data_IF_939015036271
#
_entry.id   IF_939015036271
#
_cell.length_a   1.000
_cell.length_b   1.000
_cell.length_c   1.000
_cell.angle_alpha   90.00
_cell.angle_beta   90.00
_cell.angle_gamma   90.00
#
_symmetry.space_group_name_H-M   'P 1'
#
loop_
_entity.id
_entity.type
_entity.pdbx_description
1 polymer ?
#
# COMPACT_ATOMS: atom_id res chain seq x y z
N UNK A 1 -9.68 6.24 10.37
CA UNK A 1 -9.75 6.88 8.72
C UNK A 1 -8.74 6.07 7.76
N UNK A 2 -7.46 5.62 8.17
CA UNK A 2 -6.83 4.59 6.81
C UNK A 2 -7.35 3.52 6.59
N UNK A 3 -7.90 2.51 7.48
CA UNK A 3 -8.33 1.33 7.33
C UNK A 3 -9.56 1.51 6.19
N UNK A 4 -10.39 2.59 6.00
CA UNK A 4 -11.39 2.87 5.26
C UNK A 4 -10.88 2.49 3.81
N UNK A 5 -9.96 3.78 3.91
CA UNK A 5 -9.25 3.89 2.62
C UNK A 5 -8.42 2.36 1.60
N UNK A 6 -8.11 1.75 2.71
CA UNK A 6 -7.10 0.06 2.12
C UNK A 6 -8.39 -0.78 2.24
N UNK A 7 -9.76 -1.05 2.45
CA UNK A 7 -10.49 -2.03 2.12
C UNK A 7 -11.30 -2.13 1.00
N UNK A 8 -10.75 -0.69 -0.22
CA UNK A 8 -11.47 -0.89 -1.46
C UNK A 8 -12.64 -1.66 -2.02
N UNK A 9 -13.86 -1.44 -1.14
CA UNK A 9 -15.36 -1.11 -1.36
C UNK A 9 -16.37 -1.88 -0.85
N UNK A 10 -16.10 -3.42 0.14
CA UNK A 10 -16.76 -3.24 0.92
C UNK A 10 -16.90 -2.97 2.39
N UNK A 11 -18.37 -2.57 3.08
CA UNK A 11 -18.54 -2.01 4.60
C UNK A 11 -18.57 -3.81 5.15
N UNK A 12 -18.26 -3.66 6.56
CA UNK A 12 -18.28 -4.53 7.11
C UNK A 12 -19.57 -5.84 7.39
N UNK A 13 -20.59 -4.78 7.09
CA UNK A 13 -21.66 -5.46 7.23
C UNK A 13 -21.79 -6.96 5.75
N UNK A 14 -21.42 -6.57 4.51
CA UNK A 14 -20.83 -6.57 3.45
C UNK A 14 -20.41 -7.72 3.81
N UNK A 15 -18.91 -7.31 4.14
CA UNK A 15 -17.55 -8.42 4.28
C UNK A 15 -18.47 -9.74 4.95
N UNK A 16 -18.97 -9.08 6.24
CA UNK A 16 -19.50 -10.60 6.99
C UNK A 16 -20.29 -11.45 6.69
N UNK A 17 -21.11 -11.15 5.48
CA UNK A 17 -22.08 -11.82 4.74
C UNK A 17 -21.22 -12.52 3.45
N UNK A 18 -20.29 -12.27 2.74
CA UNK A 18 -19.36 -12.73 1.76
C UNK A 18 -18.63 -13.65 2.62
N UNK A 19 -17.32 -13.17 3.43
CA UNK A 19 -16.40 -14.06 3.56
C UNK A 19 -16.73 -14.72 4.96
N UNK A 20 -15.97 -16.16 4.82
CA UNK A 20 -16.12 -16.70 6.08
C UNK A 20 -15.54 -15.94 7.62
N UNK A 21 -15.39 -15.75 8.29
CA UNK A 21 -15.30 -15.04 9.55
C UNK A 21 -13.72 -15.38 10.15
N UNK A 22 -13.95 -17.42 9.98
CA UNK A 22 -12.40 -18.15 10.16
C UNK A 22 -11.59 -17.27 9.43
N UNK A 23 -11.46 -17.25 8.33
CA UNK A 23 -10.89 -16.49 7.94
C UNK A 23 -10.53 -15.01 7.35
N UNK A 24 -10.61 -14.38 8.22
CA UNK A 24 -10.42 -13.12 8.59
C UNK A 24 -10.36 -12.66 9.93
N UNK A 25 -9.06 -11.83 10.07
CA UNK A 25 -8.99 -11.27 11.52
C UNK A 25 -8.46 -9.56 11.45
N UNK A 26 -9.36 -8.90 12.29
CA UNK A 26 -9.97 -7.55 12.17
C UNK A 26 -8.34 -6.93 12.71
N UNK A 27 -7.66 -6.84 11.67
CA UNK A 27 -6.44 -5.82 12.02
C UNK A 27 -6.51 -4.21 12.83
N UNK A 28 -7.81 -3.75 12.53
CA UNK A 28 -7.82 -2.12 13.17
C UNK A 28 -7.11 -1.92 14.57
N UNK A 29 -7.26 -2.95 15.57
CA UNK A 29 -6.85 -3.23 16.85
C UNK A 29 -4.80 -2.86 16.91
N UNK A 30 -4.41 -3.37 15.78
CA UNK A 30 -2.98 -3.42 15.42
C UNK A 30 -3.00 -1.90 14.97
N UNK A 31 -3.57 -1.59 14.07
CA UNK A 31 -3.41 -0.30 13.00
C UNK A 31 -3.56 0.66 14.38
N UNK A 32 -4.77 0.53 15.34
CA UNK A 32 -4.95 1.57 15.68
C UNK A 32 -3.33 1.51 17.35
N UNK A 33 -3.08 0.82 17.79
CA UNK A 33 -1.89 0.58 18.76
C UNK A 33 -0.55 1.21 18.00
N UNK A 34 -0.21 0.85 16.74
CA UNK A 34 0.81 1.12 15.73
C UNK A 34 0.47 3.08 15.90
N UNK A 35 -0.50 3.26 15.36
CA UNK A 35 -1.01 4.86 15.12
C UNK A 35 -0.80 5.66 16.21
N UNK A 36 -0.88 4.82 17.40
CA UNK A 36 -0.96 5.67 18.98
C UNK A 36 0.38 5.60 19.91
N UNK A 37 1.13 4.45 19.15
CA UNK A 37 2.70 4.77 19.62
C UNK A 37 4.02 5.75 18.97
N UNK A 38 3.48 6.90 18.41
CA UNK A 38 3.66 8.52 18.10
C UNK A 38 3.23 9.14 18.43
N UNK A 39 2.88 9.27 20.09
CA UNK A 39 1.98 10.07 20.17
C UNK A 39 1.98 11.87 20.59
N UNK A 40 3.05 12.01 20.14
CA UNK A 40 3.65 13.61 20.16
C UNK A 40 3.85 14.14 18.81
N UNK A 41 3.39 13.68 17.62
CA UNK A 41 3.35 14.18 16.74
C UNK A 41 2.20 14.53 15.68
N UNK A 42 2.16 15.36 14.85
CA UNK A 42 0.92 15.53 13.94
C UNK A 42 0.07 14.55 13.26
N UNK A 43 -0.90 14.11 12.92
CA UNK A 43 -1.63 12.82 12.40
C UNK A 43 -0.92 12.90 11.12
N UNK A 44 -0.66 13.41 10.48
CA UNK A 44 0.21 13.19 9.44
C UNK A 44 1.56 12.25 9.10
N UNK A 45 2.34 12.65 10.57
CA UNK A 45 3.42 11.96 11.00
C UNK A 45 2.89 10.50 11.41
N UNK A 46 1.87 10.62 12.05
CA UNK A 46 1.91 9.43 12.89
C UNK A 46 1.21 7.92 11.46
N UNK A 47 0.59 8.54 10.34
CA UNK A 47 0.38 7.83 9.08
C UNK A 47 1.53 7.69 8.63
N UNK A 48 2.58 8.42 8.23
CA UNK A 48 3.47 8.05 7.89
C UNK A 48 4.13 6.89 8.46
N UNK A 49 4.19 6.63 10.13
CA UNK A 49 4.65 6.13 10.68
C UNK A 49 3.89 4.46 10.89
N UNK A 50 2.90 4.78 10.45
CA UNK A 50 1.61 3.71 10.74
C UNK A 50 2.04 2.78 9.05
N UNK A 51 2.09 3.69 8.04
CA UNK A 51 2.53 3.26 6.60
C UNK A 51 3.87 2.42 6.97
N UNK A 52 5.28 3.03 7.24
CA UNK A 52 6.09 2.81 7.29
C UNK A 52 5.90 1.36 7.90
N UNK A 53 5.49 1.16 8.84
CA UNK A 53 5.18 -0.16 10.09
C UNK A 53 4.64 -1.44 9.25
N UNK A 54 3.57 -1.20 8.52
CA UNK A 54 2.40 -1.85 7.71
C UNK A 54 2.60 -1.84 6.46
N UNK A 55 2.69 -0.95 5.65
CA UNK A 55 2.14 -0.92 4.59
C UNK A 55 3.93 -1.35 3.60
N UNK A 56 4.77 -0.35 4.19
CA UNK A 56 6.47 -0.87 3.55
C UNK A 56 6.65 -2.62 3.66
N UNK A 57 6.11 -3.40 4.77
CA UNK A 57 7.04 -4.45 4.73
C UNK A 57 5.22 -5.49 4.42
N UNK A 58 4.40 -4.85 4.81
CA UNK A 58 3.34 -6.15 4.50
C UNK A 58 2.89 -5.95 2.67
N UNK A 59 3.32 -4.90 1.99
CA UNK A 59 2.82 -4.68 0.79
C UNK A 59 4.01 -4.53 -0.39
N UNK A 60 4.62 -3.20 0.54
CA UNK A 60 5.63 -2.60 -0.66
C UNK A 60 6.80 -3.99 -0.77
N UNK A 61 7.81 -4.10 0.44
CA UNK A 61 8.73 -4.85 0.33
C UNK A 61 8.68 -6.22 -0.16
N UNK A 62 7.55 -6.93 0.45
CA UNK A 62 6.75 -8.29 0.16
C UNK A 62 7.20 -8.40 -1.23
N UNK A 63 6.66 -7.68 -2.20
CA UNK A 63 6.39 -7.90 -3.26
C UNK A 63 7.50 -8.06 -4.12
N UNK A 64 8.35 -6.55 -3.95
CA UNK A 64 9.83 -6.46 -4.83
C UNK A 64 10.65 -7.83 -4.16
N UNK A 65 10.83 -8.05 -3.46
CA UNK A 65 11.70 -9.14 -2.77
C UNK A 65 11.42 -10.47 -3.81
N UNK A 66 10.25 -11.13 -3.03
CA UNK A 66 9.62 -12.34 -3.78
C UNK A 66 10.03 -12.17 -4.95
N UNK A 67 9.14 -11.31 -6.09
CA UNK A 67 9.75 -11.32 -7.77
C UNK A 67 11.55 -11.44 -8.02
N UNK A 68 12.28 -10.27 -7.29
CA UNK A 68 13.38 -10.46 -7.62
C UNK A 68 14.05 -11.44 -7.14
N UNK A 69 13.93 -12.33 -5.83
CA UNK A 69 14.63 -13.77 -5.40
C UNK A 69 14.14 -14.98 -6.46
N UNK A 70 13.14 -14.91 -7.14
CA UNK A 70 12.20 -15.64 -7.95
C UNK A 70 13.07 -15.70 -9.41
N UNK A 71 13.77 -14.34 -9.53
CA UNK A 71 14.66 -14.24 -10.67
C UNK A 71 15.83 -14.32 -10.39
N UNK A 72 16.85 -14.65 -9.42
CA UNK A 72 17.97 -14.69 -8.81
C UNK A 72 18.64 -12.90 -8.91
N UNK A 73 17.70 -12.12 -8.69
CA UNK A 73 18.00 -10.65 -8.54
C UNK A 73 18.04 -10.41 -6.47
N UNK A 74 18.83 -9.32 -6.73
CA UNK A 74 18.98 -9.03 -5.57
C UNK A 74 18.37 -7.39 -5.88
N UNK A 75 17.60 -6.89 -5.33
CA UNK A 75 17.30 -5.52 -5.12
C UNK A 75 17.45 -5.08 -3.99
N UNK A 76 18.04 -3.57 -4.50
CA UNK A 76 18.56 -2.54 -3.16
C UNK A 76 17.46 -1.08 -2.99
N UNK A 77 17.37 -1.19 -1.87
CA UNK A 77 16.05 0.37 -1.66
C UNK A 77 17.23 0.82 -1.07
N UNK A 78 17.95 2.19 -1.63
CA UNK A 78 18.62 3.05 -1.54
C UNK A 78 17.89 4.33 -0.23
N UNK A 79 16.59 4.23 -0.67
CA UNK A 79 15.83 5.03 0.34
C UNK A 79 14.96 4.84 1.91
N UNK A 80 15.47 3.46 2.16
CA UNK A 80 15.74 2.91 3.17
C UNK A 80 16.64 2.62 3.82
N UNK A 81 17.97 2.86 3.66
CA UNK A 81 19.01 3.27 4.37
C UNK A 81 18.85 3.99 5.66
N UNK A 82 18.88 3.63 6.95
CA UNK A 82 18.95 4.15 8.54
C UNK A 82 19.10 5.23 8.33
N UNK A 83 19.96 5.88 7.95
CA UNK A 83 20.45 7.41 8.08
C UNK A 83 19.15 8.24 7.17
N UNK A 84 19.23 7.63 6.26
CA UNK A 84 17.83 8.16 5.80
C UNK A 84 16.33 8.27 6.16
N UNK A 85 16.36 7.32 6.46
CA UNK A 85 15.05 7.06 7.18
C UNK A 85 14.85 8.31 8.61
N UNK A 86 15.94 8.19 9.69
CA UNK A 86 16.35 8.85 10.65
C UNK A 86 16.30 10.09 10.30
N UNK A 87 16.73 10.83 9.05
CA UNK A 87 16.97 12.43 8.91
C UNK A 87 15.64 12.43 8.18
N UNK A 88 14.85 11.57 7.70
CA UNK A 88 13.22 11.74 7.08
C UNK A 88 12.56 11.82 8.37
N UNK A 89 12.93 11.34 9.74
CA UNK A 89 12.27 10.80 10.55
C UNK A 89 11.81 12.38 11.46
N UNK A 90 13.12 12.77 11.52
CA UNK A 90 13.62 14.32 12.53
C UNK A 90 13.17 15.51 12.14
N UNK A 91 13.02 15.04 10.48
CA UNK A 91 12.52 16.50 10.06
C UNK A 91 11.30 16.94 9.93
N UNK A 92 11.06 18.83 9.87
CA UNK A 92 9.93 18.80 10.12
C UNK A 92 8.83 18.89 8.86
N UNK A 93 7.74 18.23 8.93
CA UNK A 93 6.85 18.06 8.28
C UNK A 93 6.91 19.13 6.83
N UNK A 94 6.56 20.49 6.84
CA UNK A 94 6.82 21.61 6.31
C UNK A 94 7.89 21.10 5.05
N UNK A 95 8.82 20.51 5.22
CA UNK A 95 10.04 20.35 4.35
C UNK A 95 9.70 18.85 3.69
N UNK A 96 8.79 17.74 4.11
CA UNK A 96 8.18 16.94 3.66
C UNK A 96 7.09 17.58 2.74
N UNK A 97 6.47 17.88 3.18
CA UNK A 97 4.69 18.36 2.63
C UNK A 97 4.77 20.09 2.49
N UNK A 98 5.03 21.13 1.24
CA UNK A 98 4.91 22.17 0.93
C UNK A 98 3.79 22.73 -0.13
N UNK A 99 2.63 22.89 0.76
CA UNK A 99 1.06 22.59 0.37
C UNK A 99 0.74 21.43 -0.57
N UNK A 100 0.79 22.00 -1.31
CA UNK A 100 0.14 20.70 -2.60
C UNK A 100 1.70 19.78 -3.12
N UNK A 101 2.93 20.62 -2.39
CA UNK A 101 3.73 20.23 -3.55
C UNK A 101 4.36 18.80 -2.36
N UNK A 102 4.23 17.48 -2.58
CA UNK A 102 4.51 16.66 -2.14
C UNK A 102 6.17 16.00 -2.27
N UNK A 103 6.87 15.61 -1.19
CA UNK A 103 8.52 15.44 -1.79
C UNK A 103 9.31 16.58 -1.80
N UNK A 104 8.79 17.78 -1.16
CA UNK A 104 9.37 19.14 -1.82
C UNK A 104 11.39 19.16 -1.41
N UNK A 105 11.23 18.50 -0.32
CA UNK A 105 12.77 18.28 0.11
C UNK A 105 13.62 17.62 -0.98
N UNK A 106 12.91 16.67 -1.24
CA UNK A 106 13.83 15.26 -2.60
C UNK A 106 13.53 16.00 -3.76
N UNK A 107 12.67 16.96 -4.14
CA UNK A 107 12.93 17.70 -5.21
C UNK A 107 13.83 18.79 -5.21
N UNK A 108 14.05 19.32 -4.18
CA UNK A 108 14.87 20.92 -3.77
C UNK A 108 16.03 19.82 -3.71
N UNK A 109 16.80 18.78 -3.07
CA UNK A 109 18.16 18.04 -3.08
C UNK A 109 18.54 18.07 -4.41
N UNK A 110 17.84 17.67 -5.24
CA UNK A 110 17.90 17.37 -6.80
C UNK A 110 17.62 17.55 -8.17
N UNK A 111 17.31 19.30 -7.78
CA UNK A 111 17.07 19.99 -8.73
C UNK A 111 17.35 20.48 -10.04
N UNK A 112 19.18 20.37 -9.48
CA UNK A 112 20.25 20.28 -10.49
C UNK A 112 20.44 19.15 -11.30
N UNK A 113 20.04 17.82 -10.72
CA UNK A 113 20.84 16.98 -10.88
C UNK A 113 19.31 16.33 -11.94
N UNK A 114 18.53 16.78 -12.09
CA UNK A 114 17.30 16.20 -12.77
C UNK A 114 16.50 17.30 -13.60
N UNK A 115 16.08 16.82 -15.06
CA UNK A 115 15.90 17.61 -15.99
C UNK A 115 14.40 18.21 -15.40
N UNK A 116 14.82 20.22 -15.27
CA UNK A 116 13.21 20.77 -14.73
C UNK A 116 12.09 20.28 -14.70
N UNK A 117 11.40 19.89 -16.22
CA UNK A 117 10.16 19.23 -16.32
C UNK A 117 9.81 18.14 -14.93
N UNK A 118 10.75 17.22 -14.93
CA UNK A 118 10.70 16.16 -13.59
C UNK A 118 10.19 16.84 -12.33
N UNK A 119 10.64 18.09 -12.07
CA UNK A 119 10.24 18.74 -10.62
C UNK A 119 8.64 18.93 -10.39
N UNK A 120 7.91 19.26 -11.58
CA UNK A 120 6.68 19.69 -11.44
C UNK A 120 5.57 18.23 -11.65
N UNK A 121 6.45 16.96 -12.17
CA UNK A 121 5.54 16.06 -11.96
C UNK A 121 4.93 15.63 -10.41
N UNK A 122 3.63 15.20 -10.76
CA UNK A 122 2.34 15.16 -9.81
C UNK A 122 3.29 13.69 -9.03
N UNK A 123 3.02 13.20 -7.90
CA UNK A 123 3.41 11.36 -7.63
C UNK A 123 2.06 10.26 -8.43
N UNK A 124 3.07 9.07 -9.42
CA UNK A 124 2.55 8.76 -9.52
C UNK A 124 2.80 7.19 -9.01
N UNK A 125 1.44 6.34 -9.03
CA UNK A 125 1.91 5.01 -8.21
C UNK A 125 2.71 4.31 -9.13
N UNK A 126 2.94 2.90 -9.23
CA UNK A 126 3.15 1.98 -9.80
C UNK A 126 1.94 0.77 -10.25
N UNK A 127 0.99 1.74 -10.47
CA UNK A 127 -0.35 0.58 -10.65
C UNK A 127 0.08 -0.42 -12.07
N UNK A 128 -0.46 -1.58 -11.94
CA UNK A 128 -0.53 -2.60 -12.77
C UNK A 128 -2.15 -2.38 -13.66
N UNK A 129 -2.21 -2.70 -14.84
CA UNK A 129 -2.92 -2.64 -15.96
C UNK A 129 -4.35 -3.71 -15.05
N UNK A 130 -4.55 -4.24 -14.34
CA UNK A 130 -5.00 -5.09 -13.65
C UNK A 130 -6.44 -5.25 -14.14
N UNK A 131 -7.65 -4.15 -14.42
CA UNK A 131 -8.67 -3.74 -15.44
C UNK A 131 -8.34 -4.57 -16.55
N UNK A 132 -7.54 -4.00 -16.94
CA UNK A 132 -7.44 -4.69 -18.52
C UNK A 132 -7.04 -6.00 -18.73
N UNK A 133 -6.29 -6.49 -18.05
CA UNK A 133 -5.64 -7.82 -17.66
C UNK A 133 -6.81 -8.93 -17.63
N UNK A 134 -8.03 -8.36 -16.71
CA UNK A 134 -9.27 -9.00 -16.49
C UNK A 134 -10.69 -9.01 -17.14
N UNK A 135 -10.17 -7.87 -18.21
CA UNK A 135 -11.24 -7.87 -19.80
C UNK A 135 -10.44 -8.99 -21.00
N UNK A 136 -9.48 -8.92 -20.59
CA UNK A 136 -8.37 -9.81 -21.68
C UNK A 136 -7.70 -10.99 -21.06
N UNK A 137 -6.73 -10.99 -21.34
CA UNK A 137 -6.06 -11.85 -21.30
C UNK A 137 -6.10 -12.99 -19.82
N UNK A 138 -6.86 -12.48 -18.78
CA UNK A 138 -6.99 -12.89 -17.84
C UNK A 138 -8.46 -13.52 -17.65
N UNK A 139 -9.13 -12.87 -18.49
CA UNK A 139 -10.73 -13.12 -18.94
C UNK A 139 -11.49 -14.43 -18.06
N UNK A 140 -11.22 -15.32 -18.79
CA UNK A 140 -11.37 -16.88 -19.11
C UNK A 140 -11.02 -17.44 -17.73
N UNK A 141 -10.16 -17.08 -16.83
CA UNK A 141 -9.49 -17.59 -15.69
C UNK A 141 -10.20 -17.06 -14.68
N UNK A 142 -10.41 -15.65 -14.97
CA UNK A 142 -11.19 -15.15 -13.88
C UNK A 142 -12.80 -15.27 -13.78
N UNK A 143 -13.52 -15.60 -15.26
CA UNK A 143 -14.69 -16.07 -15.06
C UNK A 143 -15.00 -17.73 -14.75
N UNK A 144 -13.53 -18.12 -14.82
CA UNK A 144 -13.69 -19.56 -13.79
C UNK A 144 -13.61 -19.93 -12.97
N UNK A 145 -12.57 -19.02 -12.25
CA UNK A 145 -12.58 -18.51 -10.67
C UNK A 145 -13.96 -18.44 -10.02
N UNK A 146 -14.47 -17.91 -10.79
CA UNK A 146 -15.78 -16.33 -10.33
C UNK A 146 -17.10 -17.39 -10.84
N UNK A 147 -17.43 -18.80 -11.50
CA UNK A 147 -18.27 -19.37 -11.47
C UNK A 147 -18.89 -20.15 -10.40
N UNK A 148 -20.41 -20.02 -10.28
CA UNK A 148 -20.85 -20.37 -9.16
C UNK A 148 -20.18 -21.96 -8.76
N UNK A 149 -20.20 -22.84 -9.30
CA UNK A 149 -19.59 -23.96 -9.13
C UNK A 149 -18.30 -24.16 -7.77
N UNK A 150 -17.30 -23.05 -8.45
CA UNK A 150 -15.89 -22.80 -7.86
C UNK A 150 -16.38 -22.06 -6.52
N UNK A 151 -17.22 -21.08 -6.42
CA UNK A 151 -17.84 -20.12 -5.83
C UNK A 151 -18.45 -20.90 -4.46
N UNK A 152 -19.21 -22.12 -4.79
CA UNK A 152 -20.11 -22.57 -3.80
C UNK A 152 -19.05 -23.73 -3.11
N UNK A 153 -17.76 -24.24 -3.37
CA UNK A 153 -16.93 -25.00 -3.40
C UNK A 153 -15.96 -24.53 -2.62
N UNK A 154 -15.94 -22.84 -2.55
CA UNK A 154 -14.82 -21.96 -1.86
C UNK A 154 -14.94 -21.84 -0.30
N UNK A 155 -14.16 -22.11 0.13
CA UNK A 155 -13.90 -22.51 2.13
C UNK A 155 -13.37 -21.06 2.02
N UNK A 156 -13.36 -19.61 1.90
CA UNK A 156 -13.37 -18.60 2.21
C UNK A 156 -14.28 -17.61 2.16
N UNK A 157 -15.23 -18.07 1.59
CA UNK A 157 -17.21 -17.64 0.99
C UNK A 157 -18.12 -18.03 1.37
N UNK A 158 -18.62 -17.31 2.14
CA UNK A 158 -20.13 -17.88 2.69
C UNK A 158 -21.69 -17.56 1.52
N UNK A 159 -21.38 -17.69 0.89
CA UNK A 159 -22.10 -17.88 -0.60
C UNK A 159 -23.00 -18.36 -1.16
N UNK A 160 -24.13 -18.49 -0.14
CA UNK A 160 -25.24 -18.61 -0.60
C UNK A 160 -25.99 -18.61 -2.23
N UNK A 161 -25.49 -19.11 -2.89
CA UNK A 161 -25.95 -18.98 -4.32
C UNK A 161 -26.71 -19.62 -5.34
#
# INVERSE_FOLDING_TARGET
>A
MHYRYMCMGFNEKERNKLVNSSFFEDIRPIIHKIYHSFDEKTDMEKGFYTDLNLVLEGDMLVKVDRMCMKNSLEARVPFLDSKIVEAAYTMPLHYKLKGRNKKYILKKTFENLLPKKTLKFRKKGFGTPVDHWFNNELKEDLDKLLSTETLKNNRYLILNI
#
